data_IF_021505902028
#
_entry.id   IF_021505902028
#
_cell.length_a   1.000
_cell.length_b   1.000
_cell.length_c   1.000
_cell.angle_alpha   90.00
_cell.angle_beta   90.00
_cell.angle_gamma   90.00
#
_symmetry.space_group_name_H-M   'P 1'
#
loop_
_entity.id
_entity.type
_entity.pdbx_description
1 polymer ?
#
# COMPACT_ATOMS: atom_id res chain seq x y z
N UNK A 1 71.48 83.33 -56.31
CA UNK A 1 72.19 84.90 -55.55
C UNK A 1 71.38 84.96 -54.70
N UNK A 2 72.43 85.62 -53.92
CA UNK A 2 72.20 86.02 -52.26
C UNK A 2 70.89 86.56 -51.60
N UNK A 3 71.01 86.33 -50.20
CA UNK A 3 72.10 86.62 -49.14
C UNK A 3 71.93 86.23 -47.84
N UNK A 4 72.28 85.44 -47.00
CA UNK A 4 73.24 85.88 -45.80
C UNK A 4 72.35 86.30 -44.83
N UNK A 5 72.26 86.02 -43.81
CA UNK A 5 73.37 85.87 -42.55
C UNK A 5 73.53 85.53 -41.01
N UNK A 6 74.59 84.71 -40.47
CA UNK A 6 74.70 84.37 -38.94
C UNK A 6 73.61 84.55 -38.16
N UNK A 7 73.53 83.02 -37.30
CA UNK A 7 74.52 82.45 -36.19
C UNK A 7 74.48 83.27 -34.68
N UNK A 8 74.73 82.64 -33.58
CA UNK A 8 74.63 81.44 -32.94
C UNK A 8 74.64 81.47 -31.63
N UNK A 9 74.39 80.17 -30.16
CA UNK A 9 74.82 80.15 -29.21
C UNK A 9 74.16 79.31 -28.27
N UNK A 10 74.46 78.39 -27.72
CA UNK A 10 74.23 77.36 -26.96
C UNK A 10 74.66 78.00 -25.29
N UNK A 11 73.37 77.12 -24.28
CA UNK A 11 74.26 77.14 -23.10
C UNK A 11 73.14 75.94 -22.38
N UNK A 12 73.55 75.52 -21.49
CA UNK A 12 73.68 74.44 -20.92
C UNK A 12 73.49 74.05 -19.30
N UNK A 13 72.51 73.33 -18.37
CA UNK A 13 72.92 72.69 -17.12
C UNK A 13 71.04 72.98 -16.96
N UNK A 14 71.30 71.92 -15.80
CA UNK A 14 71.39 71.02 -15.23
C UNK A 14 70.04 70.24 -14.79
N UNK A 15 69.79 68.87 -14.51
CA UNK A 15 69.17 68.20 -13.34
C UNK A 15 68.79 68.80 -12.30
N UNK A 16 68.02 68.23 -11.83
CA UNK A 16 67.52 67.64 -10.59
C UNK A 16 65.79 67.07 -10.35
N UNK A 17 66.04 65.61 -9.67
CA UNK A 17 65.27 65.03 -8.85
C UNK A 17 63.89 64.40 -9.24
N UNK A 18 63.62 63.46 -9.00
CA UNK A 18 62.27 62.57 -8.59
C UNK A 18 61.89 63.59 -7.13
N UNK A 19 60.38 63.10 -7.54
CA UNK A 19 59.59 62.43 -5.87
C UNK A 19 58.56 61.81 -6.09
N UNK A 20 58.50 60.38 -5.42
CA UNK A 20 57.94 59.55 -4.63
C UNK A 20 56.53 60.30 -4.42
N UNK A 21 55.25 59.11 -5.20
CA UNK A 21 53.79 58.83 -4.30
C UNK A 21 53.28 58.41 -5.25
N UNK A 22 52.72 56.95 -4.84
CA UNK A 22 51.09 56.66 -5.02
C UNK A 22 50.41 56.73 -5.87
N UNK A 23 50.35 56.16 -6.60
CA UNK A 23 48.91 55.77 -7.56
C UNK A 23 47.48 55.91 -6.85
N UNK A 24 47.10 56.94 -7.31
CA UNK A 24 45.80 57.06 -6.96
C UNK A 24 44.80 55.82 -6.48
N UNK A 25 44.16 56.37 -5.42
CA UNK A 25 42.68 55.60 -5.06
C UNK A 25 41.56 56.14 -6.13
N UNK A 26 40.55 55.34 -6.19
CA UNK A 26 39.34 55.52 -6.32
C UNK A 26 38.62 55.31 -7.81
N UNK A 27 38.08 53.77 -8.55
CA UNK A 27 36.62 53.90 -8.51
C UNK A 27 35.93 52.23 -7.96
N UNK A 28 35.64 52.44 -7.67
CA UNK A 28 34.18 51.38 -6.70
C UNK A 28 33.54 50.58 -8.72
N UNK A 29 33.31 49.28 -8.04
CA UNK A 29 32.26 48.41 -8.54
C UNK A 29 32.38 47.96 -10.03
N UNK A 30 32.07 46.24 -9.34
CA UNK A 30 31.71 45.37 -11.01
C UNK A 30 32.96 44.95 -11.39
N UNK A 31 32.81 43.13 -11.02
CA UNK A 31 31.46 42.56 -10.95
C UNK A 31 32.54 40.91 -10.51
N UNK A 32 31.46 40.33 -9.22
CA UNK A 32 31.83 39.47 -8.73
C UNK A 32 30.76 38.43 -9.67
N UNK A 33 31.29 37.67 -10.39
CA UNK A 33 31.10 37.05 -11.40
C UNK A 33 30.14 35.91 -11.20
N UNK A 34 29.13 35.96 -10.95
CA UNK A 34 28.16 34.86 -10.48
C UNK A 34 28.82 33.50 -10.38
N UNK A 35 29.23 32.71 -9.97
CA UNK A 35 29.53 31.03 -9.92
C UNK A 35 27.92 30.17 -9.85
N UNK A 36 26.82 30.90 -9.84
CA UNK A 36 25.44 30.98 -9.93
C UNK A 36 24.77 29.52 -10.93
N UNK A 37 24.85 29.84 -12.46
CA UNK A 37 24.06 29.65 -13.47
C UNK A 37 24.00 27.96 -13.74
N UNK A 38 25.24 27.01 -13.04
CA UNK A 38 25.04 25.41 -12.92
C UNK A 38 24.22 24.77 -11.85
N UNK A 39 24.34 25.78 -10.32
CA UNK A 39 23.70 25.29 -9.57
C UNK A 39 22.43 25.26 -9.48
N UNK A 40 21.98 26.38 -9.87
CA UNK A 40 20.28 27.20 -10.19
C UNK A 40 19.72 26.07 -11.20
N UNK A 41 20.13 25.56 -12.53
CA UNK A 41 20.23 24.83 -13.39
C UNK A 41 20.02 23.14 -12.84
N UNK A 42 20.63 22.77 -11.73
CA UNK A 42 20.53 21.38 -11.53
C UNK A 42 19.90 21.47 -10.37
N UNK A 43 19.38 22.21 -9.46
CA UNK A 43 18.51 22.79 -8.78
C UNK A 43 17.24 22.66 -9.68
N UNK A 44 16.70 23.32 -10.91
CA UNK A 44 15.60 23.16 -11.31
C UNK A 44 15.00 22.08 -11.69
N UNK A 45 15.90 21.47 -12.36
CA UNK A 45 16.26 20.21 -13.17
C UNK A 45 15.52 18.54 -11.58
N UNK A 46 16.32 19.12 -10.79
CA UNK A 46 15.82 18.21 -9.63
C UNK A 46 14.52 18.58 -9.06
N UNK A 47 14.21 19.21 -9.30
CA UNK A 47 12.89 20.19 -8.80
C UNK A 47 11.82 19.96 -10.11
N UNK A 48 12.00 19.65 -11.40
CA UNK A 48 11.13 19.35 -12.57
C UNK A 48 11.02 17.55 -12.35
N UNK A 49 12.44 17.10 -11.77
CA UNK A 49 12.04 15.09 -11.57
C UNK A 49 11.74 14.79 -10.64
N UNK A 50 11.63 15.86 -9.45
CA UNK A 50 10.84 15.22 -8.25
C UNK A 50 8.81 15.55 -8.20
N UNK A 51 8.36 17.19 -9.65
CA UNK A 51 7.67 17.18 -9.66
C UNK A 51 7.33 16.51 -10.37
N UNK A 52 7.84 15.51 -12.12
CA UNK A 52 7.86 14.47 -12.54
C UNK A 52 7.08 13.27 -11.72
N UNK A 53 7.91 12.61 -10.81
CA UNK A 53 7.42 11.71 -9.92
C UNK A 53 6.45 11.76 -8.77
N UNK A 54 5.98 13.00 -8.36
CA UNK A 54 4.89 13.29 -7.55
C UNK A 54 3.59 13.05 -8.54
N UNK A 55 3.78 13.50 -10.03
CA UNK A 55 2.82 13.60 -10.68
C UNK A 55 2.56 12.19 -10.98
N UNK A 56 3.87 11.07 -11.68
CA UNK A 56 3.34 10.06 -12.01
C UNK A 56 2.48 9.05 -10.46
N UNK A 57 3.28 9.46 -9.36
CA UNK A 57 2.45 8.85 -8.37
C UNK A 57 0.96 9.02 -8.33
N UNK A 58 0.91 10.06 -8.51
CA UNK A 58 -0.76 10.83 -8.05
C UNK A 58 -1.63 9.94 -9.53
N UNK A 59 -0.79 10.24 -10.51
CA UNK A 59 -1.70 9.46 -11.71
C UNK A 59 -1.72 7.65 -11.76
N UNK A 60 -0.77 6.98 -10.98
CA UNK A 60 -1.04 5.64 -10.60
C UNK A 60 -1.69 5.48 -9.44
N UNK A 61 -2.37 6.32 -8.63
CA UNK A 61 -3.06 6.12 -7.59
C UNK A 61 -4.31 6.12 -8.39
N UNK A 62 -4.50 7.77 -9.19
CA UNK A 62 -5.81 8.02 -9.59
C UNK A 62 -6.68 7.35 -10.58
N UNK A 63 -5.90 6.80 -11.39
CA UNK A 63 -6.39 5.51 -12.01
C UNK A 63 -7.44 4.66 -11.32
N UNK A 64 -6.83 3.89 -10.35
CA UNK A 64 -7.87 3.41 -9.43
C UNK A 64 -9.37 3.85 -8.69
N UNK A 65 -9.91 5.12 -8.76
CA UNK A 65 -11.08 5.73 -8.93
C UNK A 65 -11.73 5.63 -10.34
N UNK A 66 -11.03 5.05 -11.41
CA UNK A 66 -11.87 4.54 -12.46
C UNK A 66 -11.54 3.04 -13.31
N UNK A 67 -10.15 2.30 -12.80
CA UNK A 67 -9.98 1.18 -13.68
C UNK A 67 -9.32 0.66 -12.59
N UNK A 68 -9.39 -0.90 -11.78
CA UNK A 68 -10.47 -1.66 -12.81
C UNK A 68 -11.77 -1.48 -12.56
N UNK A 69 -12.80 -1.97 -13.28
CA UNK A 69 -14.37 -1.50 -13.16
C UNK A 69 -14.85 -3.01 -12.47
N UNK A 70 -14.83 -2.00 -11.05
CA UNK A 70 -15.45 -2.94 -9.70
C UNK A 70 -16.70 -3.57 -10.11
N UNK A 71 -17.77 -3.25 -10.44
CA UNK A 71 -19.31 -3.52 -11.04
C UNK A 71 -19.63 -4.35 -11.45
N UNK A 72 -18.68 -4.75 -12.62
CA UNK A 72 -18.73 -6.26 -13.23
C UNK A 72 -18.77 -7.06 -11.72
N UNK A 73 -18.18 -7.53 -10.74
CA UNK A 73 -18.37 -8.40 -10.03
C UNK A 73 -19.68 -8.18 -9.40
N UNK A 74 -20.38 -7.64 -9.80
CA UNK A 74 -22.18 -7.93 -9.29
C UNK A 74 -22.65 -8.66 -9.59
N UNK A 75 -22.30 -9.55 -10.40
CA UNK A 75 -22.56 -10.36 -11.51
C UNK A 75 -21.76 -11.61 -12.29
N UNK A 76 -20.08 -11.00 -11.86
CA UNK A 76 -19.37 -11.53 -12.15
C UNK A 76 -18.41 -12.36 -11.37
N UNK A 77 -18.11 -13.40 -11.51
CA UNK A 77 -16.95 -13.87 -10.43
C UNK A 77 -15.40 -13.78 -10.81
N UNK A 78 -14.64 -12.98 -10.34
CA UNK A 78 -13.02 -12.36 -10.71
C UNK A 78 -12.41 -14.21 -11.51
N UNK A 79 -11.75 -14.13 -12.02
CA UNK A 79 -10.53 -14.89 -12.44
C UNK A 79 -9.50 -15.10 -11.40
N UNK A 80 -8.75 -15.61 -11.76
CA UNK A 80 -7.11 -15.20 -10.87
C UNK A 80 -6.83 -14.08 -10.23
N UNK A 81 -7.04 -13.97 -9.36
CA UNK A 81 -6.77 -12.74 -8.50
C UNK A 81 -5.12 -11.97 -8.61
N UNK A 82 -4.72 -10.95 -8.19
CA UNK A 82 -3.31 -10.30 -8.29
C UNK A 82 -2.73 -11.05 -6.97
N UNK A 83 -3.65 -11.39 -5.93
CA UNK A 83 -2.67 -12.03 -4.73
C UNK A 83 -2.51 -13.22 -5.14
N UNK A 84 -3.11 -13.96 -6.22
CA UNK A 84 -2.78 -16.00 -6.48
C UNK A 84 -1.75 -15.53 -7.54
N UNK A 85 -1.74 -14.96 -8.58
CA UNK A 85 -0.47 -14.77 -9.46
C UNK A 85 0.70 -14.12 -8.68
N UNK A 86 0.65 -13.49 -7.27
CA UNK A 86 1.80 -13.13 -6.71
C UNK A 86 2.14 -14.16 -5.81
N UNK A 87 1.52 -15.30 -5.56
CA UNK A 87 1.68 -16.85 -4.76
C UNK A 87 2.50 -17.57 -5.94
N UNK A 88 2.03 -17.56 -6.80
CA UNK A 88 2.53 -18.74 -8.06
C UNK A 88 4.12 -18.25 -8.41
N UNK A 89 4.16 -16.39 -8.66
CA UNK A 89 5.57 -16.06 -9.06
C UNK A 89 6.12 -16.13 -7.83
N UNK A 90 5.75 -16.00 -6.49
CA UNK A 90 6.63 -16.54 -5.61
C UNK A 90 7.47 -17.86 -5.42
N UNK A 91 6.60 -19.03 -5.78
CA UNK A 91 6.61 -20.15 -5.77
C UNK A 91 7.48 -20.41 -6.78
N UNK A 92 7.23 -19.97 -8.01
CA UNK A 92 8.49 -20.00 -9.18
C UNK A 92 9.60 -19.49 -9.00
N UNK A 93 9.81 -18.39 -8.17
CA UNK A 93 11.39 -18.03 -7.70
C UNK A 93 11.63 -19.06 -6.55
N UNK A 94 11.22 -20.00 -5.54
CA UNK A 94 11.54 -20.80 -4.67
C UNK A 94 11.75 -22.54 -5.46
N UNK A 95 11.35 -22.23 -6.79
CA UNK A 95 11.59 -23.78 -7.55
C UNK A 95 10.36 -24.81 -7.23
N UNK A 96 9.46 -24.21 -6.56
CA UNK A 96 8.38 -24.75 -5.62
C UNK A 96 7.21 -25.37 -7.02
N UNK A 97 7.19 -26.49 -7.38
CA UNK A 97 5.94 -27.04 -8.19
C UNK A 97 4.78 -27.05 -7.20
N UNK A 98 4.01 -25.59 -7.14
CA UNK A 98 3.11 -25.58 -6.26
C UNK A 98 2.03 -25.20 -7.54
N UNK A 99 0.38 -25.20 -7.10
CA UNK A 99 -0.80 -24.90 -8.12
C UNK A 99 -1.60 -24.65 -6.98
N UNK A 100 -2.56 -23.21 -7.06
CA UNK A 100 -3.69 -22.78 -6.65
C UNK A 100 -4.55 -23.82 -6.85
N UNK A 101 -5.17 -24.51 -5.76
CA UNK A 101 -6.60 -25.18 -5.40
C UNK A 101 -7.61 -24.38 -5.32
N UNK A 102 -9.12 -23.70 -5.90
CA UNK A 102 -9.80 -23.12 -5.53
C UNK A 102 -11.38 -24.04 -6.57
N UNK A 103 -12.38 -23.56 -5.30
CA UNK A 103 -13.29 -24.08 -5.91
C UNK A 103 -14.47 -23.00 -5.29
N UNK A 104 -15.49 -22.45 -6.59
CA UNK A 104 -16.09 -21.16 -6.12
C UNK A 104 -17.73 -21.86 -5.29
N UNK A 105 -17.86 -21.07 -4.78
CA UNK A 105 -19.43 -21.52 -3.78
C UNK A 105 -20.16 -20.03 -3.77
N UNK A 106 -21.38 -20.31 -4.27
CA UNK A 106 -22.26 -19.04 -3.79
C UNK A 106 -22.29 -18.88 -2.24
N UNK A 107 -22.65 -17.22 -2.05
CA UNK A 107 -22.98 -17.11 -0.37
C UNK A 107 -24.02 -18.12 0.25
N UNK A 108 -25.50 -18.52 -0.76
CA UNK A 108 -26.35 -19.52 -0.20
C UNK A 108 -25.75 -20.80 0.24
N UNK A 109 -24.47 -21.69 -0.47
CA UNK A 109 -24.12 -22.47 0.26
C UNK A 109 -22.52 -22.68 0.57
N UNK A 110 -22.89 -21.38 1.89
CA UNK A 110 -21.87 -21.44 2.82
C UNK A 110 -22.59 -21.45 4.05
N UNK A 111 -22.69 -22.58 5.20
CA UNK A 111 -22.92 -22.25 6.57
C UNK A 111 -23.15 -21.06 6.84
N UNK A 112 -24.41 -20.72 7.82
CA UNK A 112 -24.72 -19.93 8.60
C UNK A 112 -23.56 -19.77 9.36
N UNK A 113 -23.24 -20.99 10.33
CA UNK A 113 -21.85 -20.53 11.26
C UNK A 113 -20.31 -20.01 10.80
N UNK A 114 -19.89 -20.83 8.98
CA UNK A 114 -18.87 -20.16 8.60
C UNK A 114 -19.30 -18.78 8.69
N UNK A 115 -20.35 -18.24 7.99
CA UNK A 115 -20.19 -17.07 7.84
C UNK A 115 -20.35 -15.68 9.29
N UNK A 116 -21.04 -16.07 10.12
CA UNK A 116 -21.10 -15.49 11.21
C UNK A 116 -19.21 -15.60 12.09
N UNK A 117 -18.83 -17.08 11.91
CA UNK A 117 -17.19 -17.09 12.18
C UNK A 117 -16.41 -16.31 11.60
N UNK A 118 -16.40 -15.81 10.29
CA UNK A 118 -15.54 -14.63 9.25
C UNK A 118 -15.58 -13.46 9.92
N UNK A 119 -17.09 -13.29 10.00
CA UNK A 119 -17.38 -11.99 10.42
C UNK A 119 -16.99 -11.35 11.71
N UNK A 120 -17.42 -12.42 12.95
CA UNK A 120 -16.82 -12.09 13.93
C UNK A 120 -15.02 -12.14 14.06
N UNK A 121 -14.63 -12.77 13.74
CA UNK A 121 -12.85 -13.01 13.41
C UNK A 121 -12.44 -11.88 13.03
N UNK A 122 -12.88 -11.44 11.84
CA UNK A 122 -11.84 -10.75 10.77
C UNK A 122 -12.64 -8.97 10.89
N UNK A 123 -14.07 -8.61 10.88
CA UNK A 123 -14.34 -7.47 10.85
C UNK A 123 -16.11 -7.92 11.46
N UNK A 124 -15.87 -7.69 12.74
CA UNK A 124 -17.35 -8.25 13.21
C UNK A 124 -18.28 -6.75 13.53
N UNK A 125 -18.07 -6.10 12.78
CA UNK A 125 -19.59 -4.60 12.29
C UNK A 125 -19.26 -4.64 10.94
N UNK A 126 -18.98 -6.06 10.16
CA UNK A 126 -18.97 -6.04 8.79
C UNK A 126 -20.48 -5.30 8.38
N UNK A 127 -21.33 -5.77 8.74
CA UNK A 127 -22.93 -5.72 8.37
C UNK A 127 -23.28 -3.92 8.63
N UNK A 128 -22.34 -3.10 9.38
CA UNK A 128 -23.24 -1.60 9.75
C UNK A 128 -22.13 -0.99 9.62
N UNK A 129 -20.92 -0.94 8.42
CA UNK A 129 -20.09 -0.32 8.48
C UNK A 129 -19.91 0.07 6.28
N UNK A 130 -19.62 1.01 5.96
CA UNK A 130 -19.22 1.12 4.64
C UNK A 130 -17.98 1.21 4.26
N UNK A 131 -17.49 -0.41 4.48
CA UNK A 131 -15.83 -0.76 3.86
C UNK A 131 -14.63 -0.03 5.44
N UNK A 132 -14.84 0.56 6.13
CA UNK A 132 -14.13 1.37 7.34
C UNK A 132 -14.52 1.30 8.39
N UNK A 133 -14.03 0.22 9.34
CA UNK A 133 -14.76 0.38 11.13
C UNK A 133 -13.86 1.26 11.86
N UNK A 134 -13.99 2.41 11.52
CA UNK A 134 -13.28 3.95 11.84
C UNK A 134 -12.89 3.60 13.65
N UNK A 135 -14.07 3.11 14.55
CA UNK A 135 -13.74 2.59 15.45
C UNK A 135 -12.97 1.92 16.28
N UNK A 136 -12.87 0.71 15.28
CA UNK A 136 -11.93 -0.58 14.89
C UNK A 136 -10.36 -0.32 14.59
N UNK A 137 -10.34 0.65 13.39
CA UNK A 137 -9.18 0.92 13.43
C UNK A 137 -8.52 1.96 14.87
N UNK A 138 -9.25 3.08 15.12
CA UNK A 138 -8.99 3.39 16.55
C UNK A 138 -8.45 2.70 17.84
N UNK A 139 -9.23 1.48 18.04
CA UNK A 139 -8.75 1.10 19.13
C UNK A 139 -7.79 0.16 18.52
N UNK A 140 -7.53 -0.62 17.73
CA UNK A 140 -6.48 -1.28 17.32
C UNK A 140 -5.15 -0.38 17.30
N UNK A 141 -4.79 0.93 16.78
CA UNK A 141 -4.22 1.92 16.64
C UNK A 141 -3.72 1.71 18.52
N UNK A 142 -4.48 2.27 19.23
CA UNK A 142 -4.65 2.52 20.78
C UNK A 142 -3.42 1.52 21.30
N UNK A 143 -4.30 0.21 21.30
CA UNK A 143 -3.89 -1.10 21.61
C UNK A 143 -2.11 -1.61 20.53
N UNK A 144 -2.20 -0.89 19.60
CA UNK A 144 -0.58 -1.07 19.04
C UNK A 144 0.98 -0.14 19.66
N UNK A 145 0.09 0.98 19.71
CA UNK A 145 1.05 2.03 20.72
C UNK A 145 1.01 1.64 22.34
N UNK A 146 0.34 1.23 22.82
CA UNK A 146 0.26 0.62 24.42
C UNK A 146 1.46 -0.69 24.12
N UNK A 147 1.10 -1.50 23.51
CA UNK A 147 2.29 -2.65 23.13
C UNK A 147 3.88 -2.34 22.28
N UNK A 148 3.76 -0.88 22.04
CA UNK A 148 4.83 -0.43 20.92
C UNK A 148 5.15 -1.31 20.19
N UNK A 149 4.51 -1.34 19.22
CA UNK A 149 4.51 -2.41 18.48
C UNK A 149 3.21 -2.07 17.10
N UNK A 150 3.30 -1.78 15.62
CA UNK A 150 2.38 -1.15 14.65
C UNK A 150 1.98 -2.92 13.91
N UNK A 151 1.27 -3.83 14.95
CA UNK A 151 0.39 -4.16 14.34
C UNK A 151 0.02 -4.15 13.01
N UNK A 152 -0.17 -5.48 12.21
CA UNK A 152 -1.10 -5.19 11.03
C UNK A 152 -2.49 -5.85 10.87
N UNK A 153 -3.29 -5.08 12.49
CA UNK A 153 -4.54 -5.01 12.68
C UNK A 153 -5.55 -3.90 12.40
N UNK A 154 -6.67 -4.83 11.70
CA UNK A 154 -7.88 -3.26 11.85
C UNK A 154 -8.27 -2.66 10.34
N UNK A 155 -8.04 -3.87 8.96
CA UNK A 155 -8.74 -4.01 7.95
C UNK A 155 -9.57 -4.89 7.94
N UNK A 156 -10.76 -4.06 7.62
CA UNK A 156 -11.86 -4.68 7.00
C UNK A 156 -12.26 -6.02 6.23
N UNK A 157 -13.19 -6.56 6.19
CA UNK A 157 -13.53 -7.68 5.15
C UNK A 157 -13.39 -6.93 3.77
N UNK A 158 -13.95 -5.79 3.20
CA UNK A 158 -13.79 -5.33 1.79
C UNK A 158 -12.08 -4.76 1.92
N UNK A 159 -11.67 -4.10 2.81
CA UNK A 159 -10.49 -3.91 2.46
C UNK A 159 -9.02 -4.74 1.85
N UNK A 160 -9.95 -5.52 2.76
CA UNK A 160 -8.79 -7.19 2.48
C UNK A 160 -9.54 -7.88 1.25
N UNK A 161 -10.56 -8.08 0.45
CA UNK A 161 -11.40 -7.98 -0.79
C UNK A 161 -10.29 -7.29 -1.60
N UNK A 162 -10.70 -6.50 -1.57
CA UNK A 162 -9.68 -4.93 -2.52
C UNK A 162 -8.27 -5.41 -2.66
N UNK A 163 -7.36 -5.69 -1.39
CA UNK A 163 -6.08 -5.91 -1.56
C UNK A 163 -6.36 -7.22 -2.26
N UNK A 164 -6.60 -8.15 -1.86
CA UNK A 164 -6.62 -9.76 -2.73
C UNK A 164 -7.03 -9.85 -4.51
N UNK A 165 -7.87 -8.96 -4.34
CA UNK A 165 -8.35 -8.99 -6.05
C UNK A 165 -7.52 -8.20 -6.89
N UNK A 166 -6.51 -7.56 -6.50
CA UNK A 166 -6.07 -5.73 -7.31
C UNK A 166 -4.41 -5.84 -7.02
N UNK A 167 -3.88 -6.19 -5.63
CA UNK A 167 -2.78 -5.41 -5.37
C UNK A 167 -2.16 -6.30 -4.81
N UNK A 168 -0.72 -6.20 -4.58
CA UNK A 168 0.12 -7.04 -4.17
C UNK A 168 0.32 -6.89 -2.51
N UNK A 169 0.60 -7.65 -1.64
CA UNK A 169 1.18 -7.63 -0.56
C UNK A 169 1.80 -6.80 -0.01
N UNK A 170 2.47 -5.84 -0.65
CA UNK A 170 3.40 -4.56 -0.57
C UNK A 170 3.65 -3.92 0.73
N UNK A 171 3.87 -3.61 1.66
CA UNK A 171 4.03 -2.46 2.97
C UNK A 171 4.29 -0.94 2.38
N UNK A 172 3.88 -0.78 0.84
CA UNK A 172 4.01 1.25 0.53
C UNK A 172 2.78 1.40 0.71
N UNK A 173 2.85 2.46 1.61
CA UNK A 173 1.75 3.88 1.73
C UNK A 173 0.79 4.21 0.89
N UNK A 174 1.78 4.10 -0.72
CA UNK A 174 0.50 4.37 -1.90
C UNK A 174 -0.47 3.29 -2.25
N UNK A 175 -0.04 1.92 -1.65
CA UNK A 175 -0.72 1.14 -2.19
C UNK A 175 -1.54 1.24 -1.06
N UNK A 176 -1.60 1.52 0.20
CA UNK A 176 -3.27 1.32 1.14
C UNK A 176 -4.10 2.66 0.61
N UNK A 177 -3.54 3.86 0.05
CA UNK A 177 -3.87 4.57 -0.52
C UNK A 177 -5.10 3.75 -1.71
N UNK A 178 -4.42 3.23 -2.71
CA UNK A 178 -5.05 2.33 -3.76
C UNK A 178 -6.29 1.39 -3.06
N UNK A 179 -6.27 0.61 -2.32
CA UNK A 179 -6.89 -0.41 -1.49
C UNK A 179 -8.23 0.90 -1.00
N UNK A 180 -8.02 1.88 0.03
CA UNK A 180 -8.65 2.46 0.39
C UNK A 180 -9.97 3.06 -0.89
N UNK A 181 -9.45 3.74 -2.10
CA UNK A 181 -10.11 3.94 -3.11
C UNK A 181 -11.12 3.08 -3.59
N UNK A 182 -10.26 1.52 -4.17
CA UNK A 182 -10.96 0.17 -4.98
C UNK A 182 -12.20 -0.38 -3.38
N UNK A 183 -11.83 0.29 -1.85
CA UNK A 183 -12.64 -0.35 -0.73
C UNK A 183 -14.24 0.07 -0.73
N UNK A 184 -14.37 2.03 -1.28
CA UNK A 184 -14.92 2.74 -1.54
C UNK A 184 -15.82 2.34 -2.23
N UNK A 185 -14.81 2.01 -3.85
CA UNK A 185 -15.82 1.33 -5.08
C UNK A 185 -16.54 0.12 -4.68
N UNK A 186 -15.69 -0.83 -4.01
CA UNK A 186 -16.48 -2.15 -3.76
C UNK A 186 -17.97 -1.76 -3.01
N UNK A 187 -17.90 -1.08 -1.95
CA UNK A 187 -18.99 -0.61 -1.29
C UNK A 187 -20.24 -0.12 -1.91
N UNK A 188 -19.67 0.83 -2.71
CA UNK A 188 -20.69 1.46 -3.53
C UNK A 188 -21.66 0.49 -4.60
N UNK A 189 -20.62 -0.19 -5.15
CA UNK A 189 -21.24 -0.87 -6.28
C UNK A 189 -21.22 -2.45 -6.29
N UNK A 190 -21.38 -2.96 -4.74
CA UNK A 190 -21.88 -4.41 -4.43
C UNK A 190 -22.58 -4.21 -2.96
N UNK A 191 -23.59 -5.30 -3.13
CA UNK A 191 -24.05 -5.63 -1.55
C UNK A 191 -23.01 -6.13 -0.79
N UNK A 192 -23.41 -5.85 0.78
CA UNK A 192 -22.46 -6.85 1.86
C UNK A 192 -22.57 -8.58 1.41
N UNK A 193 -23.75 -8.99 1.07
CA UNK A 193 -23.91 -10.44 0.98
C UNK A 193 -22.67 -10.59 -0.28
N UNK A 194 -22.72 -10.06 -1.35
CA UNK A 194 -21.74 -10.06 -2.60
C UNK A 194 -20.30 -10.04 -2.29
N UNK A 195 -20.25 -9.15 -1.54
CA UNK A 195 -18.74 -8.76 -0.99
C UNK A 195 -18.56 -9.74 -0.05
N UNK A 196 -18.76 -10.53 0.56
CA UNK A 196 -18.57 -11.47 1.62
C UNK A 196 -18.64 -12.93 0.98
N UNK A 197 -19.57 -13.23 -0.23
CA UNK A 197 -19.65 -14.11 -1.02
C UNK A 197 -18.00 -13.89 -1.93
N UNK A 198 -17.30 -13.12 -2.55
CA UNK A 198 -16.35 -12.89 -3.25
C UNK A 198 -15.09 -13.05 -2.05
N UNK A 199 -15.27 -12.49 -0.94
CA UNK A 199 -14.10 -12.55 -0.09
C UNK A 199 -14.15 -13.97 0.29
N UNK A 200 -14.76 -14.06 0.70
CA UNK A 200 -14.65 -16.29 1.34
C UNK A 200 -14.60 -17.20 0.59
N UNK A 201 -14.84 -16.61 -1.26
CA UNK A 201 -13.66 -17.39 -2.33
C UNK A 201 -12.28 -17.17 -2.72
N UNK A 202 -12.21 -15.67 -2.69
CA UNK A 202 -10.90 -15.44 -2.62
C UNK A 202 -9.75 -15.55 -2.02
N UNK A 203 -10.16 -15.48 -0.26
CA UNK A 203 -9.32 -15.56 0.84
C UNK A 203 -8.37 -16.87 0.49
N UNK A 204 -7.42 -16.59 1.13
CA UNK A 204 -6.40 -17.90 1.21
C UNK A 204 -6.28 -18.09 2.61
N UNK A 205 -6.73 -19.86 2.49
CA UNK A 205 -7.35 -20.19 3.65
C UNK A 205 -6.18 -21.15 4.13
N UNK A 206 -5.18 -21.83 3.32
CA UNK A 206 -3.83 -22.42 3.55
C UNK A 206 -3.20 -22.62 2.41
N UNK A 207 -1.91 -23.10 2.11
CA UNK A 207 -0.93 -23.30 1.56
C UNK A 207 -1.14 -24.26 0.13
N UNK A 208 -1.44 -22.69 -1.00
CA UNK A 208 -2.23 -22.77 -2.21
C UNK A 208 -3.65 -23.25 -1.87
N UNK A 209 -4.77 -22.77 -0.98
CA UNK A 209 -5.56 -23.31 -0.67
C UNK A 209 -6.38 -22.28 -0.79
N UNK A 210 -7.29 -21.90 -1.80
CA UNK A 210 -7.95 -20.87 -2.10
C UNK A 210 -9.41 -20.64 -1.68
N UNK A 211 -10.51 -19.64 -1.02
CA UNK A 211 -11.79 -19.96 -0.88
C UNK A 211 -12.30 -21.44 -0.28
N UNK A 212 -13.41 -20.67 0.41
CA UNK A 212 -13.58 -21.58 1.45
C UNK A 212 -14.21 -23.13 1.54
N UNK A 213 -14.64 -23.33 0.19
CA UNK A 213 -15.13 -24.86 0.11
C UNK A 213 -13.93 -25.68 0.03
N UNK A 214 -12.86 -25.33 -1.17
CA UNK A 214 -11.64 -25.74 -1.06
C UNK A 214 -10.98 -25.88 0.58
N UNK A 215 -10.86 -25.05 1.36
CA UNK A 215 -11.03 -24.87 2.79
C UNK A 215 -11.24 -26.12 3.78
N UNK A 216 -12.46 -25.92 3.68
CA UNK A 216 -13.64 -26.74 4.46
C UNK A 216 -13.15 -28.49 3.78
N UNK A 217 -13.14 -28.56 2.35
CA UNK A 217 -12.85 -29.82 2.06
C UNK A 217 -11.44 -30.23 2.46
N UNK A 218 -10.70 -29.62 2.44
CA UNK A 218 -9.17 -29.90 2.52
C UNK A 218 -8.66 -30.35 4.40
N UNK A 219 -9.46 -29.19 5.20
CA UNK A 219 -9.08 -29.36 6.92
C UNK A 219 -10.21 -30.76 7.05
N UNK A 220 -11.61 -30.62 6.47
CA UNK A 220 -12.12 -31.52 7.38
C UNK A 220 -13.26 -32.46 6.96
N UNK A 221 -13.10 -32.53 5.43
CA UNK A 221 -13.71 -33.52 4.25
C UNK A 221 -15.31 -33.07 4.52
N UNK A 222 -15.38 -32.03 4.62
CA UNK A 222 -16.88 -31.56 4.19
C UNK A 222 -16.98 -30.16 3.27
N UNK A 223 -18.56 -30.27 2.88
CA UNK A 223 -18.76 -29.30 2.19
C UNK A 223 -18.73 -27.79 3.07
N UNK A 224 -18.40 -26.16 2.47
CA UNK A 224 -18.44 -25.25 3.05
C UNK A 224 -20.32 -24.87 3.71
N UNK A 225 -21.15 -25.60 3.13
CA UNK A 225 -22.27 -25.73 3.13
C UNK A 225 -22.31 -26.60 4.71
N UNK A 226 -22.01 -27.88 4.97
CA UNK A 226 -21.86 -28.70 6.03
C UNK A 226 -20.73 -28.40 7.22
N UNK A 227 -19.84 -26.89 7.59
CA UNK A 227 -19.45 -27.06 8.41
C UNK A 227 -20.23 -26.47 9.53
N UNK A 228 -19.78 -26.83 10.36
CA UNK A 228 -20.06 -26.84 12.02
C UNK A 228 -19.43 -26.02 12.64
N UNK A 229 -20.35 -25.34 13.45
CA UNK A 229 -19.86 -24.43 14.43
C UNK A 229 -18.56 -23.92 15.01
N UNK A 230 -18.10 -25.08 15.46
CA UNK A 230 -16.53 -25.22 16.10
C UNK A 230 -15.94 -25.33 14.54
N UNK A 231 -15.65 -25.89 13.57
CA UNK A 231 -15.24 -26.22 12.43
C UNK A 231 -15.31 -24.56 11.89
N UNK A 232 -16.16 -23.97 11.53
CA UNK A 232 -16.17 -22.98 11.22
C UNK A 232 -15.81 -22.02 11.95
N UNK A 233 -15.68 -21.90 13.65
CA UNK A 233 -14.79 -21.31 13.98
C UNK A 233 -12.97 -20.82 14.14
N UNK A 234 -12.97 -22.36 13.76
CA UNK A 234 -11.47 -23.27 13.69
C UNK A 234 -10.83 -22.19 12.26
N UNK A 235 -11.67 -22.80 11.35
CA UNK A 235 -11.50 -21.93 9.90
C UNK A 235 -11.03 -20.27 10.28
N UNK A 236 -11.84 -19.64 10.36
CA UNK A 236 -11.68 -18.02 11.04
C UNK A 236 -10.50 -17.94 11.75
N UNK A 237 -10.61 -18.85 12.83
CA UNK A 237 -9.55 -18.44 13.68
C UNK A 237 -7.67 -18.66 12.95
N UNK A 238 -7.93 -19.04 11.81
CA UNK A 238 -6.67 -19.92 10.95
C UNK A 238 -6.21 -18.57 10.26
N UNK A 239 -7.34 -17.38 9.65
CA UNK A 239 -7.49 -16.21 8.42
C UNK A 239 -5.89 -15.35 8.36
N UNK A 240 -5.47 -14.85 9.86
CA UNK A 240 -4.66 -13.67 10.03
C UNK A 240 -3.00 -14.62 9.72
N UNK A 241 -3.21 -15.90 9.34
CA UNK A 241 -1.53 -16.22 9.33
C UNK A 241 -2.45 -18.09 8.71
N UNK A 242 -3.01 -17.97 7.42
CA UNK A 242 -3.36 -19.27 6.71
C UNK A 242 -1.97 -20.38 6.22
N UNK A 243 -1.01 -19.72 6.16
CA UNK A 243 0.68 -20.32 5.71
C UNK A 243 1.12 -20.97 6.99
N UNK A 244 0.92 -20.71 8.69
CA UNK A 244 1.54 -21.12 9.63
C UNK A 244 0.52 -21.31 10.69
N UNK A 245 -0.45 -21.36 10.46
CA UNK A 245 -2.02 -22.09 11.64
C UNK A 245 -2.76 -23.33 10.51
N UNK A 246 -3.51 -23.98 10.90
CA UNK A 246 -3.98 -24.78 11.20
C UNK A 246 -5.37 -24.69 11.53
N UNK A 247 -6.28 -25.23 10.90
CA UNK A 247 -7.79 -25.81 11.40
C UNK A 247 -8.02 -26.93 11.42
N UNK A 248 -7.56 -27.91 10.96
CA UNK A 248 -7.77 -29.39 11.15
C UNK A 248 -6.38 -29.41 12.54
N UNK A 249 -4.87 -29.38 12.81
CA UNK A 249 -4.64 -29.35 13.62
C UNK A 249 -3.99 -28.10 14.33
N UNK A 250 -4.88 -27.41 15.33
CA UNK A 250 -4.91 -25.91 15.73
C UNK A 250 -3.96 -25.87 16.65
N UNK A 251 -2.62 -25.34 16.91
CA UNK A 251 -2.26 -25.10 18.01
C UNK A 251 -2.92 -24.68 19.61
N UNK A 252 -2.14 -24.76 20.18
CA UNK A 252 -3.36 -24.10 21.68
C UNK A 252 -3.33 -23.05 21.41
N UNK A 253 -2.66 -21.78 21.40
CA UNK A 253 -2.92 -20.42 20.39
C UNK A 253 -4.31 -20.43 19.48
N UNK A 254 -4.33 -21.37 18.54
CA UNK A 254 -5.10 -21.00 17.56
C UNK A 254 -6.35 -21.89 17.68
N UNK A 255 -6.73 -23.03 18.58
CA UNK A 255 -7.39 -23.42 19.34
C UNK A 255 -8.36 -22.46 20.18
N UNK A 256 -7.33 -21.45 21.31
CA UNK A 256 -7.89 -21.13 22.37
C UNK A 256 -8.68 -19.87 21.39
N UNK A 257 -8.08 -19.05 20.55
CA UNK A 257 -8.68 -18.27 19.60
C UNK A 257 -9.77 -19.08 18.52
N UNK A 258 -10.33 -19.85 18.35
CA UNK A 258 -11.01 -20.73 17.69
C UNK A 258 -12.23 -20.59 19.01
N UNK A 259 -12.12 -21.12 19.97
CA UNK A 259 -13.44 -21.11 21.45
C UNK A 259 -13.48 -19.44 21.35
N UNK A 260 -12.63 -18.53 21.75
CA UNK A 260 -12.93 -17.24 21.74
C UNK A 260 -14.16 -16.55 20.35
N UNK A 261 -13.97 -17.20 19.11
CA UNK A 261 -15.05 -16.55 18.18
C UNK A 261 -15.99 -17.48 18.52
N UNK A 262 -15.71 -19.20 18.78
CA UNK A 262 -17.01 -20.01 18.77
C UNK A 262 -17.97 -19.22 20.10
N UNK A 263 -17.94 -18.87 21.03
CA UNK A 263 -18.70 -18.17 22.44
C UNK A 263 -19.06 -17.20 21.87
N UNK A 264 -18.06 -15.95 20.97
CA UNK A 264 -19.02 -14.99 20.35
C UNK A 264 -20.03 -14.83 19.73
N UNK A 265 -20.17 -16.44 18.68
CA UNK A 265 -21.05 -16.96 17.67
C UNK A 265 -22.54 -17.13 18.62
N UNK A 266 -22.41 -18.29 19.54
CA UNK A 266 -23.16 -18.57 20.71
C UNK A 266 -23.94 -17.33 21.51
N UNK A 267 -23.09 -16.54 21.61
CA UNK A 267 -23.77 -15.36 22.55
C UNK A 267 -24.57 -14.57 21.40
N UNK A 268 -23.94 -14.18 20.19
CA UNK A 268 -24.72 -13.12 19.11
C UNK A 268 -25.88 -14.41 18.71
N UNK A 269 -26.23 -15.92 18.59
CA UNK A 269 -27.13 -16.83 18.72
C UNK A 269 -28.08 -16.45 19.06
N UNK A 270 -28.16 -16.79 20.80
CA UNK A 270 -28.33 -16.74 21.82
C UNK A 270 -29.43 -14.76 22.32
N UNK A 271 -28.66 -13.24 21.60
CA UNK A 271 -29.19 -12.40 21.37
C UNK A 271 -30.40 -12.48 20.58
N UNK A 272 -30.49 -13.23 19.52
CA UNK A 272 -31.46 -13.61 18.10
C UNK A 272 -32.47 -14.15 18.30
N UNK A 273 -33.22 -15.22 19.65
CA UNK A 273 -33.84 -16.02 19.87
C UNK A 273 -34.61 -15.37 21.15
#
# INVERSE_FOLDING_TARGET
MSAKTRLPIRSSRPRPARPSRASRSARASHTAGSRRPRAERVSRILLLALAALLLAGMVDVGRYAVWPDVAVLAHQNPGKTAFMRWREAQWEREGKKKRITQVWVPLSRVSRSAIMAVTIAEDDKFWNHEGFDFEGMEQALQKDLEKGRIAAGGSTITQQLAKNLWLSPSRNPLRKLKEAILTWRLEKALSKRRILELYLNVAEWGDGIFGIEAAARADFGVSAAGLSEEQAARLAAVLPSPLKWSASHPSRGVALRARIILHRMQRRLGDQG
#
